data_IF_390892746238
#
_entry.id   IF_390892746238
#
_cell.length_a   1.000
_cell.length_b   1.000
_cell.length_c   1.000
_cell.angle_alpha   90.00
_cell.angle_beta   90.00
_cell.angle_gamma   90.00
#
_symmetry.space_group_name_H-M   'P 1'
#
loop_
_entity.id
_entity.type
_entity.pdbx_description
1 polymer ?
#
# COMPACT_ATOMS: atom_id res chain seq x y z
N UNK A 1 2.08 14.86 -19.79
CA UNK A 1 3.21 14.35 -18.59
C UNK A 1 2.38 14.21 -17.38
N UNK A 2 2.24 13.07 -17.15
CA UNK A 2 2.06 13.17 -15.57
C UNK A 2 2.64 13.16 -14.15
N UNK A 3 1.99 14.46 -13.69
CA UNK A 3 2.25 15.12 -12.66
C UNK A 3 1.74 14.39 -11.15
N UNK A 4 2.71 13.53 -10.82
CA UNK A 4 2.23 12.85 -8.99
C UNK A 4 2.71 14.06 -8.10
N UNK A 5 1.78 14.87 -7.37
CA UNK A 5 2.09 15.82 -6.36
C UNK A 5 2.01 15.48 -4.91
N UNK A 6 1.32 13.71 -4.97
CA UNK A 6 1.77 13.11 -3.92
C UNK A 6 1.25 11.64 -4.05
N UNK A 7 2.28 11.00 -3.15
CA UNK A 7 2.67 9.11 -2.91
C UNK A 7 2.49 8.97 -1.45
N UNK A 8 1.32 8.17 -1.35
CA UNK A 8 0.85 7.62 -0.49
C UNK A 8 1.36 6.09 0.11
N UNK A 9 2.68 5.49 0.74
CA UNK A 9 3.15 4.66 0.91
C UNK A 9 2.05 3.71 2.18
N UNK A 10 1.87 2.21 1.66
CA UNK A 10 0.68 1.57 2.74
C UNK A 10 1.19 0.39 3.00
N UNK A 11 1.74 -0.01 3.97
CA UNK A 11 2.21 -1.40 4.33
C UNK A 11 0.48 -2.40 3.76
N UNK A 12 1.25 -3.38 2.55
CA UNK A 12 0.69 -4.13 2.12
C UNK A 12 0.20 -5.25 2.66
N UNK A 13 0.29 -5.46 4.17
CA UNK A 13 -0.11 -6.27 5.29
C UNK A 13 -1.15 -5.84 6.20
N UNK A 14 -2.25 -4.68 5.46
CA UNK A 14 -2.81 -3.80 6.66
C UNK A 14 -3.65 -3.87 5.48
N UNK A 15 -4.95 -4.43 5.03
CA UNK A 15 -6.01 -3.75 4.29
C UNK A 15 -6.83 -3.07 4.89
N UNK A 16 -7.15 -2.41 6.22
CA UNK A 16 -7.73 -1.62 6.59
C UNK A 16 -7.28 -0.26 6.11
N UNK A 17 -6.03 0.27 5.80
CA UNK A 17 -5.01 1.04 5.54
C UNK A 17 -5.61 1.26 3.85
N UNK A 18 -5.05 0.33 2.85
CA UNK A 18 -5.64 -0.14 1.71
C UNK A 18 -6.54 0.66 1.74
N UNK A 19 -7.60 0.14 1.86
CA UNK A 19 -9.30 0.53 1.84
C UNK A 19 -9.11 2.22 2.39
N UNK A 20 -8.60 2.58 3.05
CA UNK A 20 -8.92 4.08 3.86
C UNK A 20 -7.85 5.02 2.97
N UNK A 21 -6.76 4.57 2.22
CA UNK A 21 -5.87 4.90 1.23
C UNK A 21 -6.27 5.36 -0.17
N UNK A 22 -7.02 3.79 -0.89
CA UNK A 22 -8.26 4.12 -2.04
C UNK A 22 -9.00 5.48 -1.82
N UNK A 23 -9.60 5.62 -0.66
CA UNK A 23 -10.69 6.58 -0.77
C UNK A 23 -9.92 8.08 -0.36
N UNK A 24 -8.67 8.71 -0.11
CA UNK A 24 -7.59 9.51 0.11
C UNK A 24 -7.79 10.09 -1.65
N UNK A 25 -7.45 11.69 -1.57
CA UNK A 25 -6.91 12.51 -2.22
C UNK A 25 -5.18 12.01 -3.14
N UNK A 26 -4.50 11.49 -2.61
CA UNK A 26 -3.11 10.95 -2.72
C UNK A 26 -3.46 10.85 -4.82
N UNK A 27 -2.24 11.28 -5.00
CA UNK A 27 -2.16 11.44 -6.84
C UNK A 27 -1.70 9.84 -6.53
N UNK A 28 -0.94 9.16 -6.38
CA UNK A 28 -0.80 7.74 -6.47
C UNK A 28 -0.70 6.81 -5.11
N UNK A 29 -0.74 5.49 -4.63
CA UNK A 29 -0.67 4.88 -3.48
C UNK A 29 0.50 3.93 -3.97
N UNK A 30 1.73 3.59 -3.40
CA UNK A 30 2.10 2.80 -3.32
C UNK A 30 1.78 1.39 -2.47
N UNK A 31 1.66 0.33 -2.67
CA UNK A 31 1.67 -0.84 -1.32
C UNK A 31 2.88 -1.10 -1.53
N UNK A 32 3.10 -0.87 -0.15
CA UNK A 32 4.74 -1.43 0.37
C UNK A 32 4.67 -3.12 0.43
N UNK A 33 5.43 -3.54 0.19
CA UNK A 33 5.92 -5.13 0.41
C UNK A 33 7.39 -5.47 1.19
N UNK A 34 7.94 -4.35 1.44
CA UNK A 34 9.55 -4.34 2.20
C UNK A 34 9.61 -3.53 3.49
N UNK A 35 10.09 -2.68 3.48
CA UNK A 35 10.19 -2.14 5.04
C UNK A 35 9.57 -1.50 5.98
N UNK A 36 7.99 -1.36 5.56
CA UNK A 36 7.07 -1.58 6.36
C UNK A 36 5.95 -2.63 6.58
N UNK A 37 6.85 -4.01 6.05
CA UNK A 37 6.02 -5.10 6.28
C UNK A 37 7.12 -6.08 6.77
N UNK A 38 6.87 -6.45 8.22
CA UNK A 38 7.81 -7.56 9.06
C UNK A 38 8.37 -8.76 7.83
N UNK A 39 9.21 -9.21 8.01
CA UNK A 39 9.82 -10.75 7.53
C UNK A 39 8.50 -11.29 7.37
N UNK A 40 8.03 -11.83 8.76
CA UNK A 40 7.08 -13.33 9.09
C UNK A 40 5.42 -12.54 7.91
N UNK A 41 5.11 -11.62 7.57
CA UNK A 41 4.33 -10.81 7.27
C UNK A 41 4.10 -10.82 5.26
N UNK A 42 5.33 -11.23 5.06
CA UNK A 42 5.46 -10.86 3.55
C UNK A 42 4.90 -11.74 2.43
N UNK A 43 4.61 -12.57 2.69
CA UNK A 43 3.47 -13.86 1.92
C UNK A 43 2.11 -13.41 2.40
N UNK A 44 1.78 -12.99 3.39
CA UNK A 44 0.15 -12.40 4.27
C UNK A 44 0.13 -11.28 3.18
N UNK A 45 1.43 -10.47 3.10
CA UNK A 45 1.14 -8.91 2.50
C UNK A 45 0.95 -9.37 0.56
N UNK A 46 1.54 -10.18 0.43
CA UNK A 46 1.68 -10.73 -0.97
C UNK A 46 0.07 -11.19 -1.59
N UNK A 47 -0.55 -11.87 -0.50
CA UNK A 47 -2.26 -12.49 -0.95
C UNK A 47 -3.22 -11.10 -0.34
N UNK A 48 -2.82 -10.45 0.31
CA UNK A 48 -3.72 -9.67 0.98
C UNK A 48 -4.10 -8.53 -0.48
N UNK A 49 -2.69 -8.32 -0.91
CA UNK A 49 -3.00 -6.88 -2.31
C UNK A 49 -3.42 -7.36 -3.91
N UNK A 50 -3.66 -8.68 -3.84
CA UNK A 50 -3.95 -9.49 -4.93
C UNK A 50 -5.09 -9.50 -4.44
N UNK A 51 -6.34 -9.37 -3.58
CA UNK A 51 -7.40 -9.50 -3.85
C UNK A 51 -8.28 -7.90 -4.09
#
# INVERSE_FOLDING_TARGET
>A
MLLLRSLLFVPGNRPQRIRKAAASAADAIVLDLEDAVPQSEKDNAREIIRE
#
